data_IF_021267413463
#
_entry.id   IF_021267413463
#
_cell.length_a   1.000
_cell.length_b   1.000
_cell.length_c   1.000
_cell.angle_alpha   90.00
_cell.angle_beta   90.00
_cell.angle_gamma   90.00
#
_symmetry.space_group_name_H-M   'P 1'
#
loop_
_entity.id
_entity.type
_entity.pdbx_description
1 polymer ?
#
# COMPACT_ATOMS: atom_id res chain seq x y z
N UNK A 1 39.85 -10.83 22.61
CA UNK A 1 38.86 -10.83 22.42
C UNK A 1 38.15 -10.01 21.37
N UNK A 2 37.15 -10.34 20.33
CA UNK A 2 36.97 -10.04 18.83
C UNK A 2 36.22 -8.65 19.10
N UNK A 3 36.33 -7.70 19.06
CA UNK A 3 35.09 -6.46 19.13
C UNK A 3 34.76 -6.43 17.57
N UNK A 4 33.48 -6.54 17.94
CA UNK A 4 32.55 -7.08 16.68
C UNK A 4 31.98 -5.70 16.83
N UNK A 5 33.20 -4.91 15.21
CA UNK A 5 32.18 -3.83 14.36
C UNK A 5 31.49 -4.56 13.39
N UNK A 6 30.68 -4.50 13.86
CA UNK A 6 29.15 -5.02 13.04
C UNK A 6 28.86 -3.54 12.77
N UNK A 7 29.39 -3.25 11.36
CA UNK A 7 28.77 -2.28 10.71
C UNK A 7 27.52 -1.89 10.42
N UNK A 8 27.44 -0.75 11.35
CA UNK A 8 25.97 0.17 11.24
C UNK A 8 25.85 0.13 9.55
N UNK A 9 24.52 -0.49 9.76
CA UNK A 9 24.01 -0.23 8.40
C UNK A 9 23.52 0.96 8.46
N UNK A 10 24.11 1.94 7.20
CA UNK A 10 23.67 3.68 7.50
C UNK A 10 22.47 3.22 6.87
N UNK A 11 21.80 2.64 5.84
CA UNK A 11 20.80 2.92 5.10
C UNK A 11 19.65 2.39 6.22
N UNK A 12 19.88 1.55 6.85
CA UNK A 12 18.68 1.41 8.15
C UNK A 12 18.86 1.98 9.10
N UNK A 13 19.79 2.73 9.32
CA UNK A 13 19.85 3.46 10.46
C UNK A 13 19.51 4.79 10.09
N UNK A 14 19.45 5.31 8.80
CA UNK A 14 19.36 6.78 8.96
C UNK A 14 17.71 6.63 8.47
N UNK A 15 17.47 5.64 7.80
CA UNK A 15 16.02 5.35 6.87
C UNK A 15 15.02 4.82 8.72
N UNK A 16 15.73 3.97 9.30
CA UNK A 16 14.97 3.26 10.56
C UNK A 16 13.66 2.59 9.93
N UNK A 17 13.21 1.73 10.57
CA UNK A 17 11.73 1.54 10.88
C UNK A 17 10.91 2.72 11.24
N UNK A 18 9.81 2.68 10.50
CA UNK A 18 8.99 3.49 10.93
C UNK A 18 7.73 3.48 12.04
N UNK A 19 7.53 4.19 12.75
CA UNK A 19 6.41 3.87 13.78
C UNK A 19 4.90 4.62 13.28
N UNK A 20 3.56 3.98 13.74
CA UNK A 20 2.47 5.30 13.57
C UNK A 20 2.28 4.79 14.99
N UNK A 21 2.48 5.33 15.58
CA UNK A 21 2.34 5.17 17.35
C UNK A 21 1.09 6.29 17.74
N UNK A 22 0.39 6.30 16.52
CA UNK A 22 -1.15 6.87 16.55
C UNK A 22 -1.85 7.19 15.68
N UNK A 23 -2.89 7.28 14.80
CA UNK A 23 -3.31 7.37 13.70
C UNK A 23 -2.53 8.59 13.08
N UNK A 24 -2.21 8.16 11.40
CA UNK A 24 -1.58 9.19 11.04
C UNK A 24 -2.25 9.39 9.81
N UNK A 25 -2.08 10.71 9.59
CA UNK A 25 -2.40 10.89 7.91
C UNK A 25 -1.58 11.85 6.90
N UNK A 26 -1.36 10.95 5.81
CA UNK A 26 -0.85 11.20 4.66
C UNK A 26 -1.87 12.05 4.13
N UNK A 27 -0.87 13.85 4.39
CA UNK A 27 -1.43 14.23 3.18
C UNK A 27 -0.23 15.07 2.01
N UNK A 28 -0.49 13.96 0.88
CA UNK A 28 0.46 14.30 -0.10
C UNK A 28 -0.38 15.25 -1.37
N UNK A 29 -0.17 16.25 -1.34
CA UNK A 29 -0.49 17.51 -2.37
C UNK A 29 -0.38 16.70 -3.88
N UNK A 30 -0.99 17.65 -4.69
CA UNK A 30 -1.33 17.49 -6.15
C UNK A 30 0.27 17.66 -7.05
N UNK A 31 0.94 16.77 -7.46
CA UNK A 31 1.61 16.84 -8.19
C UNK A 31 3.38 16.00 -7.69
N UNK A 32 2.97 15.86 -6.27
CA UNK A 32 3.65 15.54 -5.55
C UNK A 32 3.81 13.65 -5.22
N UNK A 33 5.08 12.95 -5.17
CA UNK A 33 5.10 11.71 -4.75
C UNK A 33 5.78 11.02 -3.79
N UNK A 34 5.61 10.54 -2.73
CA UNK A 34 5.90 10.59 -1.23
C UNK A 34 6.13 9.34 -1.54
N UNK A 35 7.17 8.52 -0.96
CA UNK A 35 7.48 6.93 -0.74
C UNK A 35 7.83 6.69 0.43
N UNK A 36 7.10 6.09 1.28
CA UNK A 36 7.87 5.20 2.34
C UNK A 36 8.59 3.91 2.17
N UNK A 37 9.83 3.49 2.46
CA UNK A 37 10.48 2.63 2.24
C UNK A 37 10.68 1.87 3.26
N UNK A 38 11.06 2.09 4.15
CA UNK A 38 10.73 1.80 5.55
C UNK A 38 9.85 0.79 5.88
N UNK A 39 10.05 -0.47 6.61
CA UNK A 39 9.09 -1.08 7.44
C UNK A 39 8.64 0.03 8.64
N UNK A 40 7.38 -0.01 8.37
CA UNK A 40 6.60 0.68 9.29
C UNK A 40 5.64 -0.14 10.16
N UNK A 41 5.83 -0.32 11.74
CA UNK A 41 5.52 -0.83 12.96
C UNK A 41 4.05 0.56 13.50
N UNK A 42 3.43 -0.47 14.90
CA UNK A 42 2.31 0.59 15.71
C UNK A 42 0.96 -0.15 15.94
N UNK A 43 0.84 0.93 16.52
CA UNK A 43 -0.71 0.56 16.86
C UNK A 43 -2.05 1.47 15.98
N UNK A 44 -1.63 2.47 15.65
CA UNK A 44 -1.95 3.54 14.20
C UNK A 44 -2.77 3.44 13.03
N UNK A 45 -3.66 3.90 12.88
CA UNK A 45 -4.03 3.78 11.44
C UNK A 45 -3.25 4.79 10.42
N UNK A 46 -3.31 4.49 9.58
CA UNK A 46 -2.90 5.00 8.13
C UNK A 46 -4.28 5.87 7.26
N UNK A 47 -3.92 7.21 7.46
CA UNK A 47 -5.66 7.73 6.62
C UNK A 47 -4.37 8.69 5.21
N UNK A 48 -4.58 8.01 3.64
CA UNK A 48 -4.03 8.95 2.82
C UNK A 48 -4.74 9.84 2.89
N UNK A 49 -4.82 10.84 2.22
CA UNK A 49 -5.46 12.05 1.59
C UNK A 49 -4.63 12.46 1.17
N UNK A 50 -5.04 13.91 0.00
CA UNK A 50 -4.36 14.93 -1.08
C UNK A 50 -4.61 13.80 -1.99
N UNK A 51 -4.58 14.86 -3.37
CA UNK A 51 -4.48 14.28 -4.70
C UNK A 51 -3.29 13.40 -5.45
N UNK A 52 -2.21 14.05 -4.14
CA UNK A 52 -1.09 12.99 -4.54
C UNK A 52 -0.76 11.65 -4.77
N UNK A 53 0.34 11.44 -4.34
CA UNK A 53 0.55 9.91 -4.92
C UNK A 53 1.17 9.77 -3.41
N UNK A 54 0.97 8.48 -2.75
CA UNK A 54 1.73 7.97 -1.89
C UNK A 54 2.16 6.50 -2.11
N UNK A 55 3.26 5.84 -1.88
CA UNK A 55 4.06 4.81 -2.62
C UNK A 55 4.39 4.64 -0.61
N UNK A 56 3.77 2.85 -0.79
CA UNK A 56 4.20 2.32 0.87
C UNK A 56 5.00 0.55 -0.27
N UNK A 57 6.43 0.44 0.03
CA UNK A 57 7.12 -0.55 -0.25
C UNK A 57 7.96 -0.92 0.84
N UNK A 58 7.83 -0.76 2.43
CA UNK A 58 8.56 -1.69 3.12
C UNK A 58 7.19 -2.57 3.46
N UNK A 59 7.59 -3.29 4.70
CA UNK A 59 7.06 -4.33 5.16
C UNK A 59 5.95 -3.87 6.60
N UNK A 60 4.95 -3.02 6.10
CA UNK A 60 4.04 -2.44 6.56
C UNK A 60 2.85 -3.14 7.89
N UNK A 61 3.53 -3.45 9.23
CA UNK A 61 3.29 -4.17 10.35
C UNK A 61 2.39 -3.52 11.31
N UNK A 62 2.30 -2.31 11.03
CA UNK A 62 1.09 -1.43 11.83
C UNK A 62 -0.41 -2.43 11.63
N UNK A 63 -0.69 -1.94 13.34
CA UNK A 63 -1.99 -3.04 13.55
C UNK A 63 -3.21 -2.21 13.27
N UNK A 64 -3.22 -0.98 13.01
CA UNK A 64 -4.29 0.21 12.35
C UNK A 64 -5.14 -0.37 10.81
N UNK A 65 -6.06 0.00 10.32
CA UNK A 65 -6.54 -0.26 9.01
C UNK A 65 -5.80 1.14 8.33
N UNK A 66 -6.04 0.66 6.70
CA UNK A 66 -5.27 1.77 6.01
C UNK A 66 -6.37 2.35 4.98
N UNK A 67 -7.04 3.58 5.34
CA UNK A 67 -8.30 4.35 4.73
C UNK A 67 -7.25 5.34 3.42
N UNK A 68 -7.86 5.10 2.59
CA UNK A 68 -7.45 6.33 1.46
C UNK A 68 -8.85 6.97 0.87
N UNK A 69 -8.61 8.43 1.85
CA UNK A 69 -9.32 8.82 1.09
C UNK A 69 -9.33 9.90 -0.44
N UNK A 70 -8.19 9.90 -0.22
CA UNK A 70 -8.02 10.63 -1.59
C UNK A 70 -6.97 10.34 -2.49
N UNK A 71 -6.28 10.97 -3.96
CA UNK A 71 -5.43 10.58 -4.59
C UNK A 71 -4.83 9.18 -4.91
N UNK A 72 -3.65 8.72 -4.27
CA UNK A 72 -3.32 7.41 -4.97
C UNK A 72 -2.49 6.51 -3.60
N UNK A 73 -2.70 5.23 -3.76
CA UNK A 73 -1.78 4.80 -2.61
C UNK A 73 -1.40 3.68 -3.05
N UNK A 74 -0.31 3.60 -3.70
CA UNK A 74 0.54 2.54 -4.60
C UNK A 74 1.18 1.63 -3.28
N UNK A 75 0.62 0.34 -3.48
CA UNK A 75 1.73 -0.86 -2.69
C UNK A 75 2.51 -1.88 -3.68
N UNK A 76 3.62 -1.64 -3.21
CA UNK A 76 4.49 -2.66 -3.62
C UNK A 76 5.13 -3.49 -2.51
N UNK A 77 4.91 -2.96 -1.38
CA UNK A 77 5.06 -3.80 0.18
C UNK A 77 4.10 -4.54 0.59
N UNK A 78 4.03 -4.61 2.16
CA UNK A 78 2.90 -5.47 2.55
C UNK A 78 2.24 -4.39 3.05
N UNK A 79 1.11 -4.29 3.84
CA UNK A 79 0.28 -4.23 4.88
C UNK A 79 -0.61 -5.35 5.77
N UNK A 80 -0.06 -5.45 7.07
CA UNK A 80 -1.02 -6.12 8.18
C UNK A 80 -2.38 -6.19 7.98
N UNK A 81 -3.05 -5.22 7.84
CA UNK A 81 -3.99 -5.04 8.30
C UNK A 81 -5.22 -4.58 7.06
N UNK A 82 -6.05 -4.28 7.11
CA UNK A 82 -7.28 -3.93 5.91
C UNK A 82 -7.33 -2.79 5.40
N UNK A 83 -7.24 -3.01 4.01
CA UNK A 83 -7.60 -1.53 3.14
C UNK A 83 -8.68 -1.17 2.61
N UNK A 84 -8.88 0.36 3.15
CA UNK A 84 -10.24 0.47 2.34
C UNK A 84 -10.26 1.96 1.64
N UNK A 85 -10.67 1.60 0.43
CA UNK A 85 -10.67 2.94 -0.61
C UNK A 85 -12.17 3.36 -0.40
N UNK A 86 -11.88 5.08 -0.24
CA UNK A 86 -13.07 5.72 -0.37
C UNK A 86 -13.05 6.24 -1.62
N UNK A 87 -14.33 7.12 -1.58
CA UNK A 87 -14.97 7.94 -2.80
C UNK A 87 -13.49 8.53 -3.83
N UNK A 88 -13.49 8.58 -5.38
CA UNK A 88 -12.14 9.06 -5.94
C UNK A 88 -11.00 8.99 -5.92
N UNK A 89 -10.82 8.01 -4.61
CA UNK A 89 -9.60 7.38 -4.16
C UNK A 89 -8.93 6.02 -5.31
N UNK A 90 -7.50 6.06 -5.37
CA UNK A 90 -7.44 5.00 -6.27
C UNK A 90 -6.19 4.25 -5.25
N UNK A 91 -6.13 2.88 -5.55
CA UNK A 91 -5.00 2.47 -4.86
C UNK A 91 -4.96 1.48 -6.16
N UNK A 92 -3.39 1.37 -6.01
CA UNK A 92 -2.41 0.68 -7.32
C UNK A 92 -1.12 -0.54 -6.67
N UNK A 93 -2.10 -1.43 -7.21
CA UNK A 93 -1.36 -2.46 -6.93
C UNK A 93 -0.03 -2.42 -7.69
N UNK A 94 1.27 -2.59 -7.04
CA UNK A 94 2.55 -3.14 -7.97
C UNK A 94 3.45 -4.28 -7.31
N UNK A 95 2.39 -4.90 -7.36
CA UNK A 95 3.07 -6.36 -6.75
C UNK A 95 2.84 -6.80 -4.92
N UNK A 96 1.66 -5.75 -4.45
CA UNK A 96 1.78 -5.46 -2.98
C UNK A 96 0.82 -6.66 -2.48
N UNK A 97 1.10 -7.17 -1.19
CA UNK A 97 -0.10 -7.69 -0.35
C UNK A 97 -0.20 -6.81 0.78
N UNK A 98 -1.50 -7.51 0.92
CA UNK A 98 -2.29 -7.15 1.97
C UNK A 98 -2.81 -8.34 2.72
N UNK A 99 -2.23 -8.15 3.68
CA UNK A 99 -3.03 -9.60 4.50
C UNK A 99 -4.31 -9.62 5.64
N UNK A 100 -4.84 -8.52 5.17
CA UNK A 100 -5.91 -8.59 5.48
C UNK A 100 -6.76 -8.42 4.51
N UNK A 101 -8.31 -7.39 4.74
CA UNK A 101 -9.47 -7.69 3.91
C UNK A 101 -9.17 -6.30 2.41
N UNK A 102 -9.62 -6.42 1.76
CA UNK A 102 -9.21 -5.23 0.65
C UNK A 102 -11.04 -4.82 0.76
N UNK A 103 -11.56 -3.56 0.71
CA UNK A 103 -12.43 -3.03 0.53
C UNK A 103 -12.77 -1.52 -0.42
N UNK A 104 -13.18 -2.12 -1.37
CA UNK A 104 -13.67 -0.39 -2.61
C UNK A 104 -14.78 -0.13 -1.93
N UNK A 105 -15.52 0.68 -1.66
CA UNK A 105 -16.61 1.49 -0.79
C UNK A 105 -17.44 1.90 -2.14
N UNK A 106 -17.18 2.67 -2.78
CA UNK A 106 -18.13 3.22 -3.81
C UNK A 106 -17.20 2.99 -5.46
N UNK A 107 -18.50 3.15 -6.09
CA UNK A 107 -17.89 2.95 -7.66
C UNK A 107 -17.32 3.97 -8.55
N UNK A 108 -16.63 4.65 -8.07
CA UNK A 108 -15.84 5.97 -8.24
C UNK A 108 -14.28 5.57 -7.72
N UNK A 109 -13.97 4.69 -6.64
CA UNK A 109 -12.79 4.83 -6.63
C UNK A 109 -12.74 3.67 -7.69
N UNK A 110 -10.67 3.49 -7.48
CA UNK A 110 -9.85 2.77 -8.79
C UNK A 110 -9.46 1.81 -7.94
N UNK A 111 -9.26 0.14 -8.25
CA UNK A 111 -8.07 -0.55 -8.31
C UNK A 111 -7.41 -0.41 -9.49
N UNK A 112 -6.21 0.21 -9.26
CA UNK A 112 -5.30 -0.46 -10.29
C UNK A 112 -4.40 -1.45 -10.25
N UNK A 113 -4.18 -2.55 -11.04
CA UNK A 113 -3.03 -3.30 -10.78
C UNK A 113 -2.14 -3.23 -11.81
N UNK A 114 -0.82 -3.39 -11.62
CA UNK A 114 0.27 -3.07 -12.88
C UNK A 114 -0.06 -4.47 -13.72
N UNK A 115 0.43 -4.81 -14.77
CA UNK A 115 0.57 -5.79 -15.38
C UNK A 115 2.10 -6.52 -15.22
N UNK A 116 1.67 -8.00 -14.37
CA UNK A 116 2.83 -8.59 -14.02
C UNK A 116 3.66 -8.17 -12.55
N UNK A 117 2.36 -7.68 -12.37
CA UNK A 117 2.06 -7.26 -11.09
C UNK A 117 1.47 -6.94 -10.31
N UNK A 118 0.59 -8.34 -9.83
CA UNK A 118 -0.47 -8.86 -9.44
C UNK A 118 -1.21 -8.32 -7.78
N UNK A 119 -2.19 -8.23 -7.08
CA UNK A 119 -2.15 -7.79 -6.03
C UNK A 119 -2.48 -9.05 -5.06
N UNK A 120 -1.74 -9.75 -4.10
CA UNK A 120 -2.13 -10.98 -3.00
C UNK A 120 -2.98 -9.96 -2.17
N UNK A 121 -4.21 -10.23 -1.88
CA UNK A 121 -5.36 -10.24 -0.67
C UNK A 121 -5.19 -11.63 0.06
N UNK A 122 -5.04 -11.74 1.61
CA UNK A 122 -5.32 -12.70 1.86
C UNK A 122 -6.44 -13.00 2.64
N UNK A 123 -7.26 -11.74 3.40
CA UNK A 123 -8.59 -11.99 3.30
C UNK A 123 -9.57 -11.76 2.68
N UNK A 124 -10.87 -11.01 2.26
CA UNK A 124 -11.28 -11.01 1.24
C UNK A 124 -11.05 -9.46 0.60
N UNK A 125 -11.27 -9.59 -0.41
CA UNK A 125 -11.65 -8.66 -1.83
C UNK A 125 -12.88 -8.25 -1.89
N UNK A 126 -13.68 -6.95 -1.75
CA UNK A 126 -14.93 -6.24 -1.79
C UNK A 126 -14.38 -5.48 -2.75
N UNK A 127 -14.94 -5.74 -4.56
CA UNK A 127 -15.02 -4.82 -5.52
C UNK A 127 -16.33 -4.33 -5.50
N UNK A 128 -16.72 -2.96 -5.07
CA UNK A 128 -17.99 -2.40 -5.66
C UNK A 128 -18.18 -1.97 -6.98
N UNK A 129 -18.94 -2.98 -8.26
CA UNK A 129 -18.83 -2.24 -9.23
C UNK A 129 -18.84 -3.12 -10.38
N UNK A 130 -18.58 -3.45 -11.37
CA UNK A 130 -17.92 -4.62 -12.24
C UNK A 130 -16.39 -5.15 -12.48
N UNK A 131 -16.46 -6.38 -12.49
CA UNK A 131 -15.11 -7.02 -12.84
C UNK A 131 -14.80 -7.43 -14.28
N UNK A 132 -14.77 -6.71 -14.76
CA UNK A 132 -13.77 -6.95 -16.18
C UNK A 132 -12.87 -7.85 -16.11
N UNK A 133 -13.18 -9.15 -16.74
CA UNK A 133 -12.41 -10.22 -17.18
C UNK A 133 -12.17 -9.96 -18.66
N UNK A 134 -11.26 -9.40 -19.74
CA UNK A 134 -11.22 -9.62 -20.63
C UNK A 134 -10.33 -10.94 -20.95
N UNK A 135 -11.15 -11.68 -22.30
CA UNK A 135 -10.38 -13.16 -22.36
C UNK A 135 -8.91 -12.63 -22.56
N UNK A 136 -8.14 -13.83 -22.90
CA UNK A 136 -6.98 -13.73 -23.04
C UNK A 136 -7.09 -13.35 -24.78
N UNK A 137 -6.02 -12.27 -24.76
CA UNK A 137 -5.74 -11.68 -26.63
C UNK A 137 -5.39 -13.06 -27.04
N UNK A 138 -6.19 -12.72 -28.20
CA UNK A 138 -5.85 -14.42 -29.28
C UNK A 138 -4.78 -14.14 -29.66
N UNK A 139 -3.46 -15.07 -29.57
CA UNK A 139 -2.21 -15.02 -29.78
C UNK A 139 -1.09 -15.69 -28.43
N UNK A 140 -1.63 -15.33 -27.42
CA UNK A 140 -0.88 -16.68 -26.33
C UNK A 140 -1.17 -17.53 -26.41
N UNK A 141 -0.15 -18.67 -25.75
CA UNK A 141 -0.69 -20.23 -25.91
C UNK A 141 0.44 -19.75 -25.00
N UNK A 142 -0.79 -20.64 -23.53
CA UNK A 142 -0.09 -21.63 -22.03
C UNK A 142 0.74 -22.74 -22.78
#
# INVERSE_FOLDING_TARGET
ALYGWGMVNAAKAIKGPGQFASNWAANVTSGYDSTFSNDISGSGNLTKNGAGRLTLSGNNSYAGGTSISDGVLALSGSVRSDVLVLNSATFESRGGTINGNYSLVNSTGTTAIELGKGLTVTGQASLKGNLLLLPEAAGYTV
#
